data_IF_279696627555
#
_entry.id   IF_279696627555
#
_cell.length_a   1.000
_cell.length_b   1.000
_cell.length_c   1.000
_cell.angle_alpha   90.00
_cell.angle_beta   90.00
_cell.angle_gamma   90.00
#
_symmetry.space_group_name_H-M   'P 1'
#
loop_
_entity.id
_entity.type
_entity.pdbx_description
1 polymer ?
#
# COMPACT_ATOMS: atom_id res chain seq x y z
N UNK A 1 -10.64 -9.24 -18.40
CA UNK A 1 -9.47 -8.73 -19.62
C UNK A 1 -8.53 -9.85 -19.81
N UNK A 2 -7.96 -9.98 -20.88
CA UNK A 2 -6.66 -10.69 -20.96
C UNK A 2 -4.92 -10.29 -21.38
N UNK A 3 -4.35 -9.94 -20.52
CA UNK A 3 -2.71 -9.31 -20.56
C UNK A 3 -2.45 -10.20 -20.85
N UNK A 4 -1.47 -9.95 -22.17
CA UNK A 4 0.07 -10.70 -22.33
C UNK A 4 1.31 -9.85 -22.09
N UNK A 5 1.91 -10.60 -21.40
CA UNK A 5 3.15 -9.67 -20.73
C UNK A 5 4.46 -10.46 -20.70
N UNK A 6 5.71 -9.80 -21.46
CA UNK A 6 6.71 -10.78 -21.55
C UNK A 6 7.67 -10.12 -20.35
N UNK A 7 7.91 -11.44 -19.20
CA UNK A 7 8.56 -11.31 -18.00
C UNK A 7 9.37 -12.48 -18.04
N UNK A 8 10.59 -12.28 -17.47
CA UNK A 8 11.66 -13.38 -17.29
C UNK A 8 11.53 -14.25 -16.22
N UNK A 9 11.81 -15.14 -16.59
CA UNK A 9 11.30 -16.52 -15.92
C UNK A 9 11.78 -16.65 -14.38
N UNK A 10 13.22 -15.82 -14.07
CA UNK A 10 13.41 -15.55 -13.10
C UNK A 10 12.59 -14.83 -12.13
N UNK A 11 11.66 -13.80 -12.51
CA UNK A 11 11.13 -12.49 -11.54
C UNK A 11 9.79 -13.71 -11.22
N UNK A 12 9.14 -14.43 -12.22
CA UNK A 12 8.05 -15.14 -12.03
C UNK A 12 8.46 -16.39 -10.62
N UNK A 13 9.48 -17.40 -10.90
CA UNK A 13 9.80 -17.73 -10.14
C UNK A 13 9.81 -17.41 -8.68
N UNK A 14 10.59 -16.41 -8.78
CA UNK A 14 10.66 -15.58 -7.17
C UNK A 14 9.64 -14.82 -6.41
N UNK A 15 8.57 -14.64 -7.58
CA UNK A 15 7.13 -13.96 -7.19
C UNK A 15 5.94 -15.04 -6.75
N UNK A 16 6.26 -16.25 -7.65
CA UNK A 16 5.60 -17.47 -7.19
C UNK A 16 5.95 -18.41 -5.62
N UNK A 17 7.37 -18.15 -5.48
CA UNK A 17 8.13 -19.02 -4.52
C UNK A 17 7.64 -17.64 -2.95
N UNK A 18 7.77 -16.96 -3.36
CA UNK A 18 7.60 -16.03 -1.90
C UNK A 18 6.34 -15.14 -1.80
N UNK A 19 5.03 -15.23 -3.19
CA UNK A 19 3.99 -14.91 -3.01
C UNK A 19 2.51 -16.04 -2.14
N UNK A 20 2.91 -17.17 -2.44
CA UNK A 20 2.27 -18.07 -1.97
C UNK A 20 0.99 -17.95 -2.21
N UNK A 21 0.71 -17.74 -3.52
CA UNK A 21 -0.10 -17.94 -4.41
C UNK A 21 -0.47 -19.20 -4.91
N UNK A 22 -1.69 -19.69 -5.02
CA UNK A 22 -2.23 -20.44 -5.65
C UNK A 22 -1.85 -21.14 -7.12
N UNK A 23 -1.98 -20.21 -7.71
CA UNK A 23 -1.39 -20.12 -9.19
C UNK A 23 -0.33 -18.83 -9.91
N UNK A 24 0.70 -18.43 -10.63
CA UNK A 24 1.29 -17.54 -11.03
C UNK A 24 0.64 -16.52 -11.25
N UNK A 25 -0.81 -16.29 -11.89
CA UNK A 25 -1.74 -15.53 -12.00
C UNK A 25 -2.11 -14.13 -10.86
N UNK A 26 -1.96 -15.52 -9.58
CA UNK A 26 -2.60 -15.13 -8.06
C UNK A 26 -1.32 -14.00 -7.87
N UNK A 27 -0.33 -15.12 -8.19
CA UNK A 27 0.88 -14.92 -7.33
C UNK A 27 1.51 -13.47 -7.61
N UNK A 28 1.83 -13.00 -9.29
CA UNK A 28 1.73 -11.41 -9.70
C UNK A 28 0.64 -10.70 -8.83
N UNK A 29 -0.25 -10.91 -9.27
CA UNK A 29 -1.52 -10.10 -8.77
C UNK A 29 -1.10 -9.46 -7.39
N UNK A 30 -1.03 -10.94 -6.35
CA UNK A 30 -0.70 -10.31 -5.00
C UNK A 30 0.76 -9.21 -4.99
N UNK A 31 1.91 -9.88 -5.51
CA UNK A 31 2.64 -8.47 -5.70
C UNK A 31 2.94 -7.32 -6.11
N UNK A 32 2.00 -7.25 -7.16
CA UNK A 32 1.36 -5.49 -7.98
C UNK A 32 0.70 -5.36 -7.16
N UNK A 33 -0.33 -5.63 -5.82
CA UNK A 33 -1.00 -5.15 -5.02
C UNK A 33 -0.37 -4.68 -4.13
N UNK A 34 0.61 -5.10 -3.78
CA UNK A 34 1.57 -5.37 -2.24
C UNK A 34 2.67 -3.88 -2.94
N UNK A 35 2.72 -4.19 -3.96
CA UNK A 35 3.75 -2.82 -4.65
C UNK A 35 3.04 -1.61 -4.27
N UNK A 36 1.74 -1.40 -5.23
CA UNK A 36 1.24 -0.44 -4.75
C UNK A 36 0.53 0.35 -3.66
N UNK A 37 0.38 -0.76 -2.78
CA UNK A 37 -0.01 -0.07 -1.70
C UNK A 37 1.16 0.28 -0.78
N UNK A 38 2.52 -0.06 -0.92
CA UNK A 38 4.07 1.00 -0.74
C UNK A 38 4.09 2.11 -1.48
N UNK A 39 3.54 2.10 -2.64
CA UNK A 39 3.36 3.46 -3.04
C UNK A 39 2.78 4.39 -2.69
N UNK A 40 1.76 3.54 -2.38
CA UNK A 40 0.24 4.51 -2.05
C UNK A 40 0.94 5.53 -0.47
N UNK A 41 1.11 4.51 0.56
CA UNK A 41 2.15 4.66 1.74
C UNK A 41 2.93 6.23 1.71
N UNK A 42 4.24 5.62 0.72
CA UNK A 42 4.59 6.61 0.89
C UNK A 42 4.21 7.82 -0.32
N UNK A 43 3.33 8.31 -1.07
CA UNK A 43 2.83 8.91 -1.82
C UNK A 43 1.80 9.78 -0.08
N UNK A 44 1.29 8.96 0.38
CA UNK A 44 0.74 9.84 1.87
C UNK A 44 1.45 10.42 3.08
N UNK A 45 2.51 9.88 2.74
CA UNK A 45 3.74 10.04 4.01
C UNK A 45 4.43 11.61 3.61
N UNK A 46 4.39 11.64 2.23
CA UNK A 46 5.13 12.85 1.32
C UNK A 46 4.13 13.81 1.70
N UNK A 47 3.02 13.37 1.62
CA UNK A 47 1.91 14.59 1.49
C UNK A 47 1.45 15.38 3.22
N UNK A 48 1.53 14.09 4.03
CA UNK A 48 1.27 14.28 5.46
C UNK A 48 2.89 15.36 5.84
N UNK A 49 4.04 15.13 5.41
CA UNK A 49 5.34 15.88 5.31
C UNK A 49 5.36 17.30 4.98
N UNK A 50 4.23 17.61 4.27
CA UNK A 50 4.24 18.95 3.36
C UNK A 50 3.03 19.66 4.43
N UNK A 51 2.02 18.84 4.55
CA UNK A 51 0.80 19.51 5.51
C UNK A 51 0.54 18.23 6.52
N UNK A 52 1.18 18.53 7.94
CA UNK A 52 0.79 17.78 9.05
C UNK A 52 -0.37 18.38 9.44
N UNK A 53 -1.08 16.85 10.04
CA UNK A 53 -1.72 16.75 10.63
C UNK A 53 -2.21 17.44 11.93
N UNK A 54 -2.68 18.45 12.04
CA UNK A 54 -3.25 19.54 13.25
C UNK A 54 -3.97 19.08 14.14
N UNK A 55 -3.82 18.93 15.40
CA UNK A 55 -5.28 18.90 15.92
C UNK A 55 -5.75 20.45 16.02
N UNK A 56 -7.12 20.21 16.11
CA UNK A 56 -7.86 21.74 16.28
C UNK A 56 -6.70 22.66 17.34
N UNK A 57 -7.00 23.67 17.67
CA UNK A 57 -5.99 24.64 18.53
C UNK A 57 -6.48 24.85 20.28
N UNK A 58 -8.08 23.99 20.02
CA UNK A 58 -8.84 24.16 21.32
C UNK A 58 -8.97 22.76 21.70
N UNK A 59 -8.52 22.00 20.84
CA UNK A 59 -8.80 20.54 21.22
C UNK A 59 -7.94 20.32 22.55
N UNK A 60 -8.98 20.20 23.63
CA UNK A 60 -8.69 20.18 25.08
C UNK A 60 -9.64 18.92 25.59
N UNK A 61 -9.24 18.65 27.21
CA UNK A 61 -9.85 17.52 27.85
C UNK A 61 -11.22 18.27 28.54
N UNK A 62 -10.60 19.51 28.36
CA UNK A 62 -11.98 20.18 29.49
C UNK A 62 -13.46 20.54 28.07
N UNK A 63 -13.15 20.90 26.97
CA UNK A 63 -13.91 20.65 25.96
C UNK A 63 -14.57 19.64 25.70
N UNK A 64 -14.03 18.34 25.68
CA UNK A 64 -14.15 16.97 25.52
C UNK A 64 -15.58 16.60 27.25
N UNK A 65 -15.03 17.23 28.25
CA UNK A 65 -15.73 16.45 29.49
C UNK A 65 -17.18 17.35 29.69
N UNK A 66 -17.39 18.80 28.90
CA UNK A 66 -18.36 19.53 29.22
C UNK A 66 -20.04 18.81 28.23
N UNK A 67 -19.64 17.65 28.23
CA UNK A 67 -20.68 16.65 27.39
C UNK A 67 -21.82 16.03 28.28
#
# INVERSE_FOLDING_TARGET
MKVTANIPDEIVDDVQKYSGGQNITDSIIMALKEWLYVKRIKSLNEELARNPLCFRDTFSTDEIRSF
#
